data_IF_243588548787
#
_entry.id   IF_243588548787
#
_cell.length_a   1.000
_cell.length_b   1.000
_cell.length_c   1.000
_cell.angle_alpha   90.00
_cell.angle_beta   90.00
_cell.angle_gamma   90.00
#
_symmetry.space_group_name_H-M   'P 1'
#
loop_
_entity.id
_entity.type
_entity.pdbx_description
1 polymer ?
#
# COMPACT_ATOMS: atom_id res chain seq x y z
N UNK A 1 -30.55 -33.85 -1.37
CA UNK A 1 -31.30 -34.13 0.48
C UNK A 1 -30.83 -32.57 1.20
N UNK A 2 -31.79 -31.61 1.28
CA UNK A 2 -31.45 -30.64 2.27
C UNK A 2 -31.12 -30.87 3.85
N UNK A 3 -30.36 -29.92 4.51
CA UNK A 3 -29.91 -30.27 5.87
C UNK A 3 -30.13 -28.70 5.92
N UNK A 4 -31.20 -28.86 7.23
CA UNK A 4 -31.50 -27.15 7.97
C UNK A 4 -30.96 -27.52 9.25
N UNK A 5 -29.76 -26.58 9.55
CA UNK A 5 -28.97 -26.42 10.86
C UNK A 5 -29.78 -25.38 11.26
N UNK A 6 -30.79 -25.76 12.06
CA UNK A 6 -30.84 -24.33 13.00
C UNK A 6 -29.86 -24.02 14.57
N UNK A 7 -29.32 -22.65 14.43
CA UNK A 7 -28.50 -22.14 15.51
C UNK A 7 -29.10 -21.62 16.50
N UNK A 8 -29.86 -21.76 17.88
CA UNK A 8 -30.05 -20.63 18.74
C UNK A 8 -29.45 -20.02 19.23
N UNK A 9 -30.07 -18.30 19.15
CA UNK A 9 -29.07 -16.96 19.53
C UNK A 9 -29.28 -17.42 21.12
N UNK A 10 -28.30 -17.27 21.35
CA UNK A 10 -28.05 -16.81 23.19
C UNK A 10 -27.53 -15.54 23.37
N UNK A 11 -29.02 -14.55 23.78
CA UNK A 11 -27.87 -13.14 24.24
C UNK A 11 -27.41 -12.98 25.85
N UNK A 12 -26.30 -12.43 26.22
CA UNK A 12 -25.90 -12.03 27.01
C UNK A 12 -25.28 -10.82 26.88
N UNK A 13 -25.79 -9.74 27.31
CA UNK A 13 -25.21 -8.39 27.36
C UNK A 13 -24.52 -8.31 28.80
N UNK A 14 -23.28 -7.90 29.04
CA UNK A 14 -22.81 -7.39 30.08
C UNK A 14 -21.43 -6.27 29.68
N UNK A 15 -21.96 -5.40 29.95
CA UNK A 15 -21.18 -4.15 30.03
C UNK A 15 -20.37 -3.63 30.86
N UNK A 16 -18.83 -3.89 30.84
CA UNK A 16 -17.87 -3.51 31.78
C UNK A 16 -17.38 -2.18 31.07
N UNK A 17 -17.88 -1.18 31.62
CA UNK A 17 -16.92 0.35 31.30
C UNK A 17 -15.69 0.19 31.87
N UNK A 18 -14.62 -0.20 32.16
CA UNK A 18 -13.14 -0.03 31.98
C UNK A 18 -12.60 0.76 31.95
N UNK A 19 -11.70 1.72 32.47
CA UNK A 19 -11.21 3.35 31.96
C UNK A 19 -9.76 2.68 31.01
N UNK A 20 -10.23 3.61 30.27
CA UNK A 20 -9.45 3.99 29.01
C UNK A 20 -7.63 4.44 29.23
N UNK A 21 -7.05 2.74 29.46
CA UNK A 21 -5.01 3.04 29.33
C UNK A 21 -5.00 1.75 28.49
N UNK A 22 -5.66 2.31 26.99
CA UNK A 22 -5.12 1.60 25.86
C UNK A 22 -3.93 2.61 25.04
N UNK A 23 -2.23 2.22 25.54
CA UNK A 23 -1.24 2.59 25.22
C UNK A 23 -0.80 3.47 24.12
N UNK A 24 -0.22 4.61 24.46
CA UNK A 24 -0.32 5.53 23.16
C UNK A 24 0.93 4.58 22.43
N UNK A 25 1.73 3.83 23.09
CA UNK A 25 2.51 3.31 22.12
C UNK A 25 2.29 2.07 21.06
N UNK A 26 1.07 1.96 20.77
CA UNK A 26 1.37 1.33 19.35
C UNK A 26 1.72 2.01 18.01
N UNK A 27 1.90 3.68 18.37
CA UNK A 27 1.78 4.06 16.78
C UNK A 27 3.24 4.08 16.10
N UNK A 28 4.38 3.29 16.95
CA UNK A 28 5.84 3.56 16.91
C UNK A 28 6.34 2.03 16.51
N UNK A 29 5.34 1.03 16.03
CA UNK A 29 5.35 -0.12 15.61
C UNK A 29 5.15 -0.39 14.12
N UNK A 30 5.24 0.39 13.26
CA UNK A 30 6.06 0.28 12.06
C UNK A 30 7.14 -0.30 11.82
N UNK A 31 7.15 -1.42 12.00
CA UNK A 31 8.60 -1.98 11.85
C UNK A 31 9.46 -1.32 10.44
N UNK A 32 10.19 -0.93 10.83
CA UNK A 32 10.88 -0.60 9.43
C UNK A 32 11.18 -1.95 8.48
N UNK A 33 10.58 -2.03 7.56
CA UNK A 33 9.47 -3.01 6.92
C UNK A 33 9.15 -3.84 5.96
N UNK A 34 9.76 -4.33 5.01
CA UNK A 34 9.70 -4.30 3.83
C UNK A 34 7.94 -4.64 2.97
N UNK A 35 7.41 -3.87 2.92
CA UNK A 35 6.23 -3.77 2.49
C UNK A 35 5.85 -3.78 0.51
N UNK A 36 5.10 -5.31 0.26
CA UNK A 36 4.45 -5.24 -1.16
C UNK A 36 3.62 -4.81 -0.94
N UNK A 37 2.77 -4.43 -2.35
CA UNK A 37 1.45 -3.83 -3.06
C UNK A 37 1.08 -4.31 -4.23
N UNK A 38 -0.05 -4.67 -4.29
CA UNK A 38 -0.66 -4.63 -5.87
C UNK A 38 -1.38 -3.43 -6.04
N UNK A 39 -1.90 -2.76 -7.06
CA UNK A 39 -3.11 -1.62 -7.49
C UNK A 39 -2.35 -1.46 -8.07
N UNK A 40 -3.67 -0.41 -9.09
CA UNK A 40 -3.86 0.77 -10.17
C UNK A 40 -3.53 1.75 -10.36
N UNK A 41 -2.39 2.50 -11.25
CA UNK A 41 -1.75 3.68 -10.77
C UNK A 41 -2.52 4.61 -11.38
N UNK A 42 -2.92 5.34 -10.17
CA UNK A 42 -4.08 6.21 -10.79
C UNK A 42 -3.23 8.00 -11.10
N UNK A 43 -2.16 7.76 -10.64
CA UNK A 43 -1.43 9.19 -10.90
C UNK A 43 0.28 8.81 -11.10
N UNK A 44 1.01 9.49 -11.61
CA UNK A 44 2.36 9.78 -11.81
C UNK A 44 2.73 11.11 -11.98
N UNK A 45 4.34 10.88 -11.19
CA UNK A 45 5.00 11.90 -10.67
C UNK A 45 6.41 12.28 -10.83
N UNK A 46 7.02 12.94 -11.70
CA UNK A 46 8.57 13.15 -11.52
C UNK A 46 8.84 13.96 -10.41
N UNK A 47 9.81 13.84 -9.66
CA UNK A 47 10.57 14.87 -8.65
C UNK A 47 12.01 14.70 -8.65
N UNK A 48 12.38 15.86 -8.64
CA UNK A 48 14.20 16.37 -8.27
C UNK A 48 13.93 16.34 -6.38
N UNK A 49 14.89 15.34 -6.42
CA UNK A 49 14.89 15.45 -5.06
C UNK A 49 16.00 16.22 -4.49
N UNK A 50 16.15 17.52 -3.67
CA UNK A 50 16.96 17.99 -3.01
C UNK A 50 18.34 17.44 -2.61
N UNK A 51 19.88 17.67 -3.26
CA UNK A 51 20.56 16.90 -2.61
C UNK A 51 20.87 15.74 -3.02
N UNK A 52 20.25 15.00 -4.02
CA UNK A 52 20.23 14.14 -5.28
C UNK A 52 20.95 14.27 -6.22
N UNK A 53 22.25 13.83 -6.65
CA UNK A 53 22.90 14.44 -7.36
C UNK A 53 21.94 14.28 -8.83
N UNK A 54 21.50 14.47 -9.76
CA UNK A 54 21.08 14.62 -11.13
C UNK A 54 19.93 13.65 -11.47
N UNK A 55 18.99 12.24 -10.78
CA UNK A 55 18.19 11.53 -11.26
C UNK A 55 17.07 12.08 -10.57
N UNK A 56 16.11 12.54 -11.43
CA UNK A 56 14.74 12.35 -11.21
C UNK A 56 14.20 11.34 -10.67
N UNK A 57 13.35 10.98 -9.24
CA UNK A 57 12.78 9.57 -9.15
C UNK A 57 11.39 9.84 -9.58
N UNK A 58 10.98 8.79 -9.89
CA UNK A 58 9.76 8.48 -10.36
C UNK A 58 8.80 8.09 -9.74
N UNK A 59 7.88 8.52 -9.15
CA UNK A 59 6.70 8.64 -8.37
C UNK A 59 5.34 7.85 -8.71
N UNK A 60 4.66 6.77 -8.50
CA UNK A 60 3.62 6.43 -8.19
C UNK A 60 2.62 6.76 -7.37
N UNK A 61 1.50 6.66 -7.77
CA UNK A 61 0.23 6.94 -6.70
C UNK A 61 -0.68 5.79 -7.01
N UNK A 62 -0.52 4.53 -6.29
CA UNK A 62 -1.10 3.52 -6.22
C UNK A 62 -2.53 3.62 -5.72
N UNK A 63 -3.66 2.97 -5.78
CA UNK A 63 -4.87 2.36 -5.58
C UNK A 63 -4.69 1.19 -5.37
N UNK A 64 -5.30 0.81 -4.32
CA UNK A 64 -5.14 -0.93 -3.90
C UNK A 64 -6.37 -1.28 -2.98
N UNK A 65 -6.92 -2.50 -3.24
CA UNK A 65 -8.17 -3.00 -2.68
C UNK A 65 -9.65 -2.63 -2.54
N UNK A 66 -10.80 -2.79 -1.72
CA UNK A 66 -11.81 -2.52 -1.79
C UNK A 66 -12.17 -0.77 -1.07
N UNK A 67 -11.51 -0.57 -0.76
CA UNK A 67 -11.14 0.45 0.76
C UNK A 67 -10.68 1.86 -0.28
N UNK A 68 -10.35 1.35 -1.49
CA UNK A 68 -9.43 2.51 -2.57
C UNK A 68 -8.08 3.02 -1.75
N UNK A 69 -7.47 2.43 -1.29
CA UNK A 69 -6.34 3.19 0.05
C UNK A 69 -5.60 3.20 -1.52
N UNK A 70 -4.98 4.89 -0.85
CA UNK A 70 -3.63 5.37 -1.87
C UNK A 70 -2.57 5.15 -1.27
N UNK A 71 -1.63 5.10 -1.79
CA UNK A 71 -0.25 5.04 -1.44
C UNK A 71 0.78 5.26 -2.43
N UNK A 72 1.69 6.30 -2.42
CA UNK A 72 2.84 6.57 -3.09
C UNK A 72 3.97 5.62 -2.74
N UNK A 73 4.26 5.30 -4.13
CA UNK A 73 5.67 4.40 -4.48
C UNK A 73 6.68 5.10 -5.48
N UNK A 74 7.62 5.06 -4.49
CA UNK A 74 8.95 5.43 -5.20
C UNK A 74 9.46 4.88 -6.38
N UNK A 75 9.56 4.65 -7.45
CA UNK A 75 10.44 3.56 -8.25
C UNK A 75 11.74 4.17 -8.68
N UNK A 76 12.39 5.34 -7.84
CA UNK A 76 13.70 4.86 -8.16
C UNK A 76 13.68 6.42 -9.24
N UNK A 77 15.36 5.99 -9.98
CA UNK A 77 15.35 6.65 -11.10
C UNK A 77 15.11 6.20 -11.91
N UNK A 78 14.37 6.65 -12.80
CA UNK A 78 13.52 6.26 -14.30
C UNK A 78 15.23 6.00 -15.33
N UNK A 79 16.02 4.84 -16.03
CA UNK A 79 16.40 4.72 -16.61
C UNK A 79 15.70 4.59 -17.88
N UNK A 80 15.96 5.01 -19.66
CA UNK A 80 15.79 3.88 -20.42
C UNK A 80 15.07 2.87 -21.01
N UNK A 81 16.15 1.89 -20.20
CA UNK A 81 16.30 0.20 -20.57
C UNK A 81 14.30 0.10 -19.57
N UNK A 82 13.97 0.98 -18.62
CA UNK A 82 12.83 0.60 -17.94
C UNK A 82 11.42 0.77 -18.75
N UNK A 83 10.53 -0.10 -19.22
CA UNK A 83 9.62 0.20 -19.82
C UNK A 83 8.26 1.48 -18.50
N UNK A 84 7.64 2.55 -19.34
CA UNK A 84 6.98 3.57 -18.66
C UNK A 84 5.90 2.92 -18.11
N UNK A 85 5.81 3.00 -16.61
CA UNK A 85 4.72 2.60 -16.39
C UNK A 85 4.10 3.93 -16.12
N UNK A 86 2.35 3.95 -16.26
CA UNK A 86 1.87 5.03 -17.06
C UNK A 86 0.47 4.78 -16.10
N UNK A 87 -0.43 5.97 -15.76
CA UNK A 87 -1.90 5.86 -15.34
C UNK A 87 -3.03 4.66 -15.94
N UNK A 88 -3.32 4.13 -15.08
CA UNK A 88 -4.38 2.66 -15.30
C UNK A 88 -3.54 1.49 -15.48
N UNK A 89 -2.26 1.58 -15.28
CA UNK A 89 -1.56 0.14 -15.74
C UNK A 89 -1.91 -0.69 -13.84
N UNK A 90 -2.19 -1.80 -14.07
CA UNK A 90 -1.68 -2.49 -13.19
C UNK A 90 -0.72 -3.45 -12.43
N UNK A 91 0.11 -2.37 -11.67
CA UNK A 91 1.80 -2.81 -11.08
C UNK A 91 1.78 -3.81 -10.04
N UNK A 92 2.75 -4.89 -9.77
CA UNK A 92 3.35 -4.70 -7.89
C UNK A 92 4.17 -3.79 -7.81
N UNK A 93 4.51 -3.85 -6.41
CA UNK A 93 6.24 -3.20 -5.90
C UNK A 93 6.46 -3.58 -4.60
N UNK A 94 7.59 -3.84 -4.60
CA UNK A 94 8.26 -4.32 -3.39
C UNK A 94 9.41 -3.71 -3.11
N UNK A 95 9.15 -2.90 -1.93
CA UNK A 95 10.08 -2.11 -0.90
C UNK A 95 10.20 -1.90 0.36
N UNK A 96 10.80 -0.66 1.01
CA UNK A 96 11.07 -0.24 1.64
C UNK A 96 9.70 0.37 2.72
N UNK A 97 9.03 -0.01 3.75
CA UNK A 97 8.14 1.25 3.64
C UNK A 97 8.27 2.36 4.28
N UNK A 98 7.70 3.38 4.46
CA UNK A 98 8.28 4.34 5.09
C UNK A 98 7.08 5.70 5.29
N UNK A 99 7.08 6.90 5.85
CA UNK A 99 6.15 7.54 5.73
C UNK A 99 6.71 8.97 5.77
N UNK A 100 6.17 9.74 5.25
CA UNK A 100 6.73 11.42 4.59
C UNK A 100 5.68 12.15 4.82
N UNK A 101 5.37 12.59 6.17
CA UNK A 101 4.52 14.09 6.65
C UNK A 101 2.83 13.61 6.47
N UNK A 102 3.28 12.52 7.31
CA UNK A 102 2.18 11.13 7.63
C UNK A 102 1.48 10.26 6.20
N UNK A 103 2.09 10.70 5.56
CA UNK A 103 1.51 9.75 4.38
C UNK A 103 2.44 8.69 3.68
N UNK A 104 2.15 7.62 3.82
CA UNK A 104 2.67 6.32 3.50
C UNK A 104 3.00 6.29 2.20
N UNK A 105 4.62 5.75 1.87
CA UNK A 105 5.14 5.52 0.97
C UNK A 105 6.07 4.22 1.01
N UNK A 106 6.41 3.66 -0.29
CA UNK A 106 6.97 2.78 -0.25
C UNK A 106 8.37 3.46 -1.19
N UNK A 107 9.22 3.28 -0.97
CA UNK A 107 10.76 3.12 -2.06
C UNK A 107 10.98 1.38 -2.44
N UNK A 108 10.00 1.34 -3.33
CA UNK A 108 10.43 0.39 -4.23
C UNK A 108 11.71 -0.23 -4.95
N UNK A 109 12.24 -1.51 -3.83
CA UNK A 109 13.29 -2.28 -4.41
C UNK A 109 13.17 -3.09 -6.03
N UNK A 110 11.85 -3.30 -6.24
CA UNK A 110 11.45 -4.29 -7.28
C UNK A 110 10.13 -3.73 -7.96
N UNK A 111 9.81 -3.68 -9.03
CA UNK A 111 8.32 -3.82 -9.30
C UNK A 111 7.79 -4.07 -11.00
N UNK A 112 6.96 -4.28 -11.35
CA UNK A 112 6.28 -4.87 -12.60
C UNK A 112 4.85 -4.38 -12.87
N UNK A 113 4.92 -4.62 -13.76
CA UNK A 113 3.45 -4.51 -14.47
C UNK A 113 2.95 -6.02 -14.47
N UNK A 114 1.31 -6.08 -14.19
CA UNK A 114 0.73 -7.21 -14.01
C UNK A 114 -0.18 -7.37 -15.40
N UNK A 115 0.60 -8.38 -16.39
CA UNK A 115 -0.06 -8.49 -17.59
C UNK A 115 -0.97 -9.32 -17.24
N UNK A 116 -2.45 -9.10 -17.67
CA UNK A 116 -3.62 -10.03 -17.33
C UNK A 116 -3.52 -11.08 -18.86
N UNK A 117 -2.98 -12.60 -18.31
CA UNK A 117 -3.22 -12.98 -19.81
C UNK A 117 -4.25 -13.57 -20.30
N UNK A 118 -4.94 -13.10 -21.53
CA UNK A 118 -5.91 -13.19 -22.19
C UNK A 118 -5.68 -14.65 -22.91
N UNK A 119 -6.34 -15.32 -22.49
CA UNK A 119 -6.05 -16.83 -23.13
C UNK A 119 -6.82 -16.97 -23.96
#
# INVERSE_FOLDING_TARGET
MKSVITAIALSTSLALAGPALASDDQKDRMKKGTMSMVGTVVDTTNVNLAGAAGSGHYLVKLESGKDKRRVVVDLGVQSDANKAIEKGDKIFAVGNAARINDRPVVFARYYGELQETTK
#
